data_IF_273993729624
#
_entry.id   IF_273993729624
#
_cell.length_a   1.000
_cell.length_b   1.000
_cell.length_c   1.000
_cell.angle_alpha   90.00
_cell.angle_beta   90.00
_cell.angle_gamma   90.00
#
_symmetry.space_group_name_H-M   'P 1'
#
loop_
_entity.id
_entity.type
_entity.pdbx_description
1 polymer ?
#
# COMPACT_ATOMS: atom_id res chain seq x y z
N UNK A 1 12.02 -29.78 40.26
CA UNK A 1 11.30 -29.23 39.04
C UNK A 1 9.78 -28.49 39.59
N UNK A 2 10.19 -27.21 39.25
CA UNK A 2 8.83 -26.54 39.52
C UNK A 2 7.26 -27.11 39.01
N UNK A 3 7.35 -28.23 37.83
CA UNK A 3 6.33 -28.49 37.29
C UNK A 3 5.20 -29.69 38.15
N UNK A 4 6.31 -30.58 38.94
CA UNK A 4 5.37 -30.98 40.48
C UNK A 4 4.99 -30.37 42.00
N UNK A 5 4.90 -29.14 42.22
CA UNK A 5 4.25 -28.52 42.75
C UNK A 5 3.46 -28.07 42.48
N UNK A 6 2.99 -27.57 41.03
CA UNK A 6 1.82 -27.39 40.76
C UNK A 6 0.75 -28.56 40.17
N UNK A 7 0.88 -29.43 40.27
CA UNK A 7 0.31 -30.48 40.09
C UNK A 7 -0.64 -31.76 41.62
N UNK A 8 -0.33 -31.24 42.44
CA UNK A 8 -0.27 -31.99 43.85
C UNK A 8 -0.38 -33.78 42.89
N UNK A 9 1.22 -34.12 42.53
CA UNK A 9 1.22 -35.16 42.06
C UNK A 9 2.40 -35.79 42.83
N UNK A 10 1.92 -36.85 43.71
CA UNK A 10 3.20 -37.18 44.70
C UNK A 10 4.65 -37.43 44.23
N UNK A 11 5.09 -37.12 44.37
CA UNK A 11 6.65 -37.57 43.47
C UNK A 11 6.93 -39.29 44.00
N UNK A 12 7.22 -39.83 43.04
CA UNK A 12 7.53 -41.22 43.10
C UNK A 12 8.13 -41.61 43.85
N UNK A 13 8.13 -42.85 44.89
CA UNK A 13 8.59 -43.44 46.06
C UNK A 13 9.81 -43.77 45.77
N UNK A 14 10.90 -44.00 46.51
CA UNK A 14 12.74 -43.81 45.92
C UNK A 14 12.64 -46.01 45.58
N UNK A 15 11.46 -46.49 45.62
CA UNK A 15 11.36 -47.93 45.31
C UNK A 15 10.51 -48.04 43.71
N UNK A 16 9.84 -47.19 43.40
CA UNK A 16 9.56 -47.22 42.32
C UNK A 16 10.63 -46.77 41.17
N UNK A 17 11.45 -45.43 41.52
CA UNK A 17 12.68 -45.51 40.18
C UNK A 17 13.58 -46.57 40.59
N UNK A 18 13.40 -47.82 41.41
CA UNK A 18 14.46 -48.69 41.63
C UNK A 18 13.92 -49.61 40.77
N UNK A 19 12.78 -49.83 40.54
CA UNK A 19 11.93 -50.74 39.44
C UNK A 19 12.24 -50.58 37.71
N UNK A 20 12.79 -49.30 37.75
CA UNK A 20 13.17 -48.79 36.32
C UNK A 20 14.22 -49.01 35.72
N UNK A 21 15.21 -49.50 36.91
CA UNK A 21 16.54 -50.21 36.70
C UNK A 21 16.51 -52.08 36.03
N UNK A 22 16.85 -51.90 34.17
CA UNK A 22 16.84 -52.96 34.08
C UNK A 22 17.52 -54.68 34.70
N UNK A 23 18.00 -54.39 36.02
CA UNK A 23 18.91 -55.32 36.52
C UNK A 23 18.57 -56.58 37.21
N UNK A 24 16.90 -56.35 37.79
CA UNK A 24 16.00 -57.34 38.87
C UNK A 24 15.29 -58.53 38.32
N UNK A 25 15.15 -58.56 37.57
CA UNK A 25 14.24 -59.27 37.43
C UNK A 25 12.42 -58.93 36.90
N UNK A 26 12.15 -57.82 37.13
CA UNK A 26 11.02 -56.79 36.66
C UNK A 26 10.76 -56.88 34.76
N UNK A 27 9.54 -57.33 34.90
CA UNK A 27 8.72 -56.59 33.40
C UNK A 27 8.57 -55.24 33.59
N UNK A 28 9.69 -54.43 32.44
CA UNK A 28 9.77 -53.44 32.91
C UNK A 28 8.32 -52.44 33.14
N UNK A 29 8.60 -50.99 33.74
CA UNK A 29 7.69 -50.15 33.67
C UNK A 29 6.82 -50.01 32.53
N UNK A 30 5.63 -49.55 32.11
CA UNK A 30 5.17 -49.10 30.61
C UNK A 30 6.03 -47.60 30.79
N UNK A 31 6.09 -47.21 29.77
CA UNK A 31 7.10 -45.94 29.11
C UNK A 31 6.11 -45.13 29.07
N UNK A 32 4.60 -45.37 29.02
CA UNK A 32 3.51 -44.67 28.47
C UNK A 32 3.34 -43.40 29.26
N UNK A 33 3.24 -43.78 30.90
CA UNK A 33 2.87 -42.69 31.69
C UNK A 33 4.03 -41.37 31.91
N UNK A 34 5.49 -41.99 31.72
CA UNK A 34 6.59 -41.06 31.66
C UNK A 34 6.52 -39.85 30.48
N UNK A 35 5.83 -40.88 29.25
CA UNK A 35 6.31 -40.05 28.13
C UNK A 35 4.61 -39.02 28.01
N UNK A 36 3.99 -39.49 28.48
CA UNK A 36 2.77 -38.40 28.87
C UNK A 36 2.98 -37.46 30.32
N UNK A 37 3.76 -37.55 31.00
CA UNK A 37 4.55 -36.58 31.82
C UNK A 37 5.49 -35.41 31.07
N UNK A 38 6.33 -36.08 30.43
CA UNK A 38 6.99 -34.95 29.62
C UNK A 38 6.04 -34.34 28.41
N UNK A 39 5.18 -35.31 27.62
CA UNK A 39 4.66 -34.19 26.91
C UNK A 39 4.04 -33.34 27.59
N UNK A 40 2.79 -33.58 28.74
CA UNK A 40 2.29 -32.31 29.42
C UNK A 40 2.76 -31.43 30.04
N UNK A 41 4.31 -31.19 30.25
CA UNK A 41 5.42 -30.36 30.62
C UNK A 41 5.70 -29.59 29.40
N UNK A 42 5.85 -30.38 28.22
CA UNK A 42 6.08 -29.35 27.31
C UNK A 42 5.36 -28.56 26.42
N UNK A 43 4.09 -29.30 26.56
CA UNK A 43 2.65 -28.73 25.90
C UNK A 43 2.39 -27.20 27.07
N UNK A 44 2.59 -27.37 28.31
CA UNK A 44 2.16 -26.52 28.93
C UNK A 44 3.31 -25.18 29.17
N UNK A 45 4.78 -25.49 29.17
CA UNK A 45 5.76 -24.68 29.45
C UNK A 45 6.06 -23.69 27.90
N UNK A 46 6.09 -24.83 26.65
CA UNK A 46 6.40 -24.17 25.53
C UNK A 46 5.22 -23.83 24.36
N UNK A 47 4.07 -25.02 24.23
CA UNK A 47 3.42 -24.84 22.90
C UNK A 47 2.22 -23.82 23.97
N UNK A 48 1.47 -24.05 24.75
CA UNK A 48 0.61 -22.88 25.56
C UNK A 48 0.85 -21.72 25.55
N UNK A 49 2.29 -20.83 25.96
CA UNK A 49 2.35 -19.38 26.06
C UNK A 49 2.81 -19.18 24.64
N UNK A 50 3.47 -19.90 23.97
CA UNK A 50 3.87 -19.54 22.25
C UNK A 50 2.46 -19.43 21.49
N UNK A 51 1.26 -20.44 21.39
CA UNK A 51 0.30 -20.79 20.69
C UNK A 51 -0.72 -19.27 21.27
N UNK A 52 -1.03 -18.71 23.09
CA UNK A 52 -1.08 -17.27 23.34
C UNK A 52 -0.78 -16.23 22.61
N UNK A 53 0.84 -16.13 22.69
CA UNK A 53 1.64 -14.89 22.12
C UNK A 53 0.98 -14.72 20.40
N UNK A 54 0.67 -16.11 19.61
CA UNK A 54 0.36 -16.07 18.46
C UNK A 54 -0.80 -15.54 18.07
N UNK A 55 -1.83 -15.76 19.11
CA UNK A 55 -3.21 -15.47 19.23
C UNK A 55 -3.30 -14.16 19.36
N UNK A 56 -2.96 -13.67 20.16
CA UNK A 56 -2.43 -12.21 20.43
C UNK A 56 -2.16 -11.25 19.36
N UNK A 57 -1.15 -11.48 18.36
CA UNK A 57 -0.21 -11.12 17.39
C UNK A 57 -1.30 -11.39 16.13
N UNK A 58 -2.05 -12.41 16.24
CA UNK A 58 -3.17 -12.46 15.42
C UNK A 58 -4.38 -11.81 15.09
N UNK A 59 -4.64 -11.24 16.91
CA UNK A 59 -5.83 -10.66 17.01
C UNK A 59 -5.56 -9.52 17.14
N UNK A 60 -4.41 -8.53 17.04
CA UNK A 60 -3.76 -7.59 16.95
C UNK A 60 -3.90 -7.21 15.90
N UNK A 61 -2.95 -7.92 15.21
CA UNK A 61 -2.96 -8.17 13.70
C UNK A 61 -4.46 -7.75 12.88
N UNK A 62 -5.50 -8.25 13.14
CA UNK A 62 -6.75 -8.38 12.52
C UNK A 62 -7.36 -7.34 13.27
N UNK A 63 -7.14 -6.77 14.49
CA UNK A 63 -7.87 -5.33 14.68
C UNK A 63 -6.96 -4.19 14.19
N UNK A 64 -5.72 -4.39 13.96
CA UNK A 64 -5.33 -3.59 13.45
C UNK A 64 -5.59 -3.65 11.61
N UNK A 65 -5.75 -4.03 11.17
CA UNK A 65 -6.31 -4.12 9.61
C UNK A 65 -7.47 -3.68 9.79
N UNK A 66 -8.60 -4.17 10.67
CA UNK A 66 -9.58 -3.45 10.57
C UNK A 66 -10.40 -2.32 11.41
N UNK A 67 -9.11 -1.47 12.34
CA UNK A 67 -9.46 -0.44 12.78
C UNK A 67 -8.42 0.33 12.66
N UNK A 68 -7.70 0.76 11.45
CA UNK A 68 -6.61 1.13 11.32
C UNK A 68 -7.38 2.73 10.78
N UNK A 69 -7.53 3.96 11.55
CA UNK A 69 -8.38 4.85 11.37
C UNK A 69 -6.63 6.04 10.61
N UNK A 70 -6.16 5.63 9.34
CA UNK A 70 -5.91 6.88 8.87
C UNK A 70 -6.42 7.81 9.38
N UNK A 71 -5.55 8.58 10.46
CA UNK A 71 -6.54 10.13 10.18
C UNK A 71 -5.06 10.91 9.21
N UNK A 72 -6.01 10.93 8.42
CA UNK A 72 -5.83 12.04 6.73
C UNK A 72 -5.53 13.37 7.66
N UNK A 73 -5.46 13.46 8.40
CA UNK A 73 -5.40 15.01 8.41
C UNK A 73 -4.19 15.32 9.63
N UNK A 74 -2.72 15.54 8.77
CA UNK A 74 -1.78 16.18 9.28
C UNK A 74 -0.15 15.99 8.98
N UNK A 75 0.05 14.73 8.56
CA UNK A 75 1.46 14.23 8.53
C UNK A 75 1.63 13.54 6.94
N UNK A 76 2.13 14.31 6.02
CA UNK A 76 2.67 13.68 4.85
C UNK A 76 4.13 12.42 4.88
N UNK A 77 4.81 13.09 6.28
CA UNK A 77 5.61 11.71 7.12
C UNK A 77 5.31 10.75 7.47
N UNK A 78 4.30 10.64 7.92
CA UNK A 78 3.45 8.88 7.98
C UNK A 78 3.67 8.30 6.90
N UNK A 79 2.91 8.53 5.96
CA UNK A 79 2.39 8.38 4.53
C UNK A 79 3.90 7.96 3.72
N UNK A 80 5.37 8.47 3.94
CA UNK A 80 6.71 8.30 3.50
C UNK A 80 6.91 6.70 4.10
N UNK A 81 6.80 6.71 5.59
CA UNK A 81 6.79 5.67 6.68
C UNK A 81 6.01 4.13 5.84
N UNK A 82 5.01 4.66 5.55
CA UNK A 82 3.76 3.51 5.23
C UNK A 82 4.41 2.86 3.74
N UNK A 83 4.61 3.67 2.93
CA UNK A 83 5.43 3.30 0.96
C UNK A 83 6.50 2.94 1.49
N UNK A 84 7.74 3.08 2.71
CA UNK A 84 8.79 1.99 2.15
C UNK A 84 8.71 0.91 3.08
N UNK A 85 8.23 -0.16 2.57
CA UNK A 85 8.16 -1.44 3.34
C UNK A 85 9.66 -1.88 2.38
N UNK A 86 10.82 -2.39 3.06
CA UNK A 86 11.93 -2.65 2.85
C UNK A 86 11.44 -4.02 2.24
N UNK A 87 11.69 -4.02 0.89
CA UNK A 87 11.85 -5.78 -0.02
C UNK A 87 10.31 -5.35 -1.10
N UNK A 88 9.68 -4.67 -0.51
CA UNK A 88 7.40 -4.59 -1.67
C UNK A 88 8.54 -3.85 -2.47
N UNK A 89 8.12 -4.44 -4.30
CA UNK A 89 7.43 -3.79 -5.51
C UNK A 89 7.02 -2.83 -5.14
N UNK A 90 7.26 -1.08 -5.18
CA UNK A 90 5.78 -0.69 -5.56
C UNK A 90 5.44 -0.32 -6.61
N UNK A 91 3.86 -1.05 -6.66
CA UNK A 91 3.34 -0.82 -7.95
C UNK A 91 2.65 0.86 -8.26
N UNK A 92 2.95 1.54 -9.54
CA UNK A 92 2.54 2.71 -10.01
C UNK A 92 1.25 2.42 -10.94
N UNK A 93 0.18 2.44 -11.27
CA UNK A 93 -0.80 2.77 -12.07
C UNK A 93 -0.98 4.09 -12.43
N UNK A 94 -0.87 4.12 -13.92
CA UNK A 94 -1.06 5.44 -14.63
C UNK A 94 -2.35 5.53 -15.55
N UNK A 95 -3.11 6.05 -15.45
CA UNK A 95 -4.59 6.33 -15.80
C UNK A 95 -4.46 7.91 -16.97
N UNK A 96 -4.35 7.77 -18.03
CA UNK A 96 -4.36 8.76 -19.03
C UNK A 96 -5.95 8.97 -19.14
N UNK A 97 -6.51 10.57 -19.09
CA UNK A 97 -7.66 10.66 -19.40
C UNK A 97 -7.48 11.99 -20.44
N UNK A 98 -8.71 11.19 -21.37
CA UNK A 98 -8.85 11.48 -23.14
C UNK A 98 -7.08 12.36 -23.50
N UNK A 99 -6.25 11.87 -23.11
CA UNK A 99 -4.40 11.83 -23.81
C UNK A 99 -4.33 10.48 -23.88
N UNK A 100 -3.65 10.42 -25.39
CA UNK A 100 -2.94 9.13 -26.01
C UNK A 100 -1.46 9.48 -25.71
N UNK A 101 -0.72 8.81 -25.12
CA UNK A 101 0.51 8.46 -24.79
C UNK A 101 1.94 8.37 -26.08
N UNK A 102 2.76 8.73 -26.67
CA UNK A 102 3.35 8.14 -27.14
C UNK A 102 4.47 7.08 -25.92
N UNK A 103 5.29 6.16 -26.77
CA UNK A 103 6.02 5.80 -26.02
C UNK A 103 7.46 6.35 -25.27
N UNK A 104 7.85 7.17 -26.33
CA UNK A 104 8.68 7.84 -25.41
C UNK A 104 8.12 8.63 -24.14
N UNK A 105 6.97 9.12 -24.35
CA UNK A 105 6.42 10.03 -23.00
C UNK A 105 6.04 8.99 -21.50
N UNK A 106 5.88 7.94 -22.41
CA UNK A 106 5.80 6.66 -21.07
C UNK A 106 6.82 6.49 -20.48
N UNK A 107 8.31 6.28 -21.22
CA UNK A 107 9.76 6.12 -20.75
C UNK A 107 9.66 7.26 -19.90
N UNK A 108 9.45 8.27 -20.52
CA UNK A 108 9.89 9.57 -19.28
C UNK A 108 9.25 9.69 -18.09
N UNK A 109 7.73 8.91 -17.81
CA UNK A 109 7.14 8.96 -17.12
C UNK A 109 7.46 8.12 -16.19
N UNK A 110 8.00 7.02 -16.53
CA UNK A 110 8.67 5.75 -16.06
C UNK A 110 10.10 6.33 -15.19
N UNK A 111 10.77 6.97 -15.66
CA UNK A 111 11.97 7.18 -15.12
C UNK A 111 11.61 8.29 -14.20
N UNK A 112 10.61 9.17 -14.28
CA UNK A 112 10.10 10.44 -13.07
C UNK A 112 9.28 9.71 -12.23
N UNK A 113 8.86 8.50 -12.24
CA UNK A 113 8.18 7.91 -10.84
C UNK A 113 9.36 6.98 -10.47
N UNK A 114 10.18 6.21 -10.89
CA UNK A 114 11.68 5.37 -10.60
C UNK A 114 12.16 6.58 -10.26
N UNK A 115 12.47 7.47 -10.15
CA UNK A 115 13.32 8.58 -9.49
C UNK A 115 12.62 8.68 -7.62
N UNK A 116 11.04 9.43 -7.83
CA UNK A 116 10.23 9.20 -6.62
C UNK A 116 9.91 8.02 -5.69
N UNK A 117 9.49 7.14 -6.12
CA UNK A 117 8.83 6.08 -5.66
C UNK A 117 10.24 5.22 -5.23
N UNK A 118 11.67 5.65 -5.91
CA UNK A 118 12.96 4.48 -6.01
C UNK A 118 13.16 3.53 -7.20
N UNK A 119 14.18 2.84 -7.16
CA UNK A 119 14.22 1.82 -8.24
C UNK A 119 13.64 0.28 -8.70
N UNK A 120 12.73 0.30 -7.59
CA UNK A 120 11.81 -1.05 -7.66
C UNK A 120 10.70 -0.64 -8.22
N UNK A 121 10.49 0.44 -8.40
CA UNK A 121 9.07 0.89 -8.89
C UNK A 121 8.60 0.23 -10.19
N UNK A 122 7.61 -0.44 -10.11
CA UNK A 122 7.26 -1.08 -11.22
C UNK A 122 5.97 0.18 -11.80
N UNK A 123 5.80 0.21 -13.32
CA UNK A 123 5.12 1.29 -13.25
C UNK A 123 4.04 1.05 -14.83
N UNK A 124 2.89 0.65 -14.35
CA UNK A 124 2.06 -0.07 -15.20
C UNK A 124 0.92 1.42 -16.25
N UNK A 125 0.51 0.84 -17.31
CA UNK A 125 -0.05 2.00 -18.23
C UNK A 125 -1.71 1.27 -18.67
N UNK A 126 -2.79 2.08 -17.79
CA UNK A 126 -4.08 1.28 -18.20
C UNK A 126 -4.37 1.95 -19.95
N UNK A 127 -5.55 1.51 -19.93
CA UNK A 127 -6.19 2.34 -21.60
C UNK A 127 -6.51 3.79 -21.12
N UNK A 128 -6.81 4.44 -21.97
CA UNK A 128 -7.06 6.23 -21.87
C UNK A 128 -8.62 5.85 -21.68
N UNK A 129 -8.58 6.93 -20.77
CA UNK A 129 -10.32 6.86 -20.64
C UNK A 129 -10.77 8.08 -21.24
N UNK A 130 -11.65 7.89 -22.76
CA UNK A 130 -12.25 9.06 -23.10
C UNK A 130 -13.37 10.17 -22.85
N UNK A 131 -13.55 10.76 -22.75
CA UNK A 131 -14.35 11.82 -22.11
C UNK A 131 -15.98 11.39 -22.40
N UNK A 132 -16.05 11.43 -21.32
CA UNK A 132 -18.10 10.97 -21.23
C UNK A 132 -17.59 9.69 -21.51
N UNK A 133 -17.06 8.52 -20.59
CA UNK A 133 -17.01 7.42 -20.40
C UNK A 133 -16.42 6.75 -18.72
N UNK A 134 -16.23 7.74 -18.15
CA UNK A 134 -15.83 7.66 -16.89
C UNK A 134 -16.64 6.89 -15.69
N UNK A 135 -17.74 6.74 -16.28
CA UNK A 135 -18.86 5.31 -15.76
C UNK A 135 -18.73 4.19 -15.85
N UNK A 136 -18.21 4.19 -17.13
CA UNK A 136 -17.92 3.00 -17.75
C UNK A 136 -16.43 2.21 -17.02
N UNK A 137 -15.29 3.05 -17.35
CA UNK A 137 -14.38 3.26 -16.75
C UNK A 137 -14.39 2.68 -15.37
N UNK A 138 -15.12 3.36 -14.14
CA UNK A 138 -15.09 2.44 -13.13
C UNK A 138 -16.13 1.41 -12.55
N UNK A 139 -16.61 0.86 -13.37
CA UNK A 139 -17.52 -0.59 -13.57
C UNK A 139 -16.75 -1.35 -14.28
N UNK A 140 -15.41 -1.30 -15.36
CA UNK A 140 -14.22 -1.98 -15.64
C UNK A 140 -13.26 -2.27 -15.36
N UNK A 141 -12.92 -1.40 -14.13
CA UNK A 141 -11.41 -0.71 -13.38
C UNK A 141 -11.78 -1.72 -12.12
N UNK A 142 -10.95 -3.26 -12.12
CA UNK A 142 -10.25 -3.61 -10.87
C UNK A 142 -9.19 -4.15 -11.38
N UNK A 143 -8.56 -3.64 -9.71
CA UNK A 143 -7.08 -4.48 -9.68
C UNK A 143 -7.23 -5.58 -9.52
N UNK A 144 -6.23 -6.22 -10.12
CA UNK A 144 -6.09 -7.85 -9.65
C UNK A 144 -5.83 -8.03 -8.08
N UNK A 145 -6.34 -8.90 -7.77
CA UNK A 145 -6.35 -9.20 -6.36
C UNK A 145 -5.40 -9.71 -5.73
N UNK A 146 -3.97 -10.14 -6.80
CA UNK A 146 -3.03 -10.58 -6.69
C UNK A 146 -1.64 -9.53 -5.88
N UNK A 147 -1.83 -8.35 -6.21
CA UNK A 147 -1.38 -7.13 -6.00
C UNK A 147 -2.20 -6.16 -5.48
N UNK A 148 -1.45 -5.59 -4.56
CA UNK A 148 -2.34 -4.22 -3.65
C UNK A 148 -1.20 -3.43 -4.73
N UNK A 149 -2.57 -2.43 -5.35
CA UNK A 149 -1.75 -1.47 -5.70
C UNK A 149 -1.24 -0.09 -4.60
N UNK A 150 -0.24 0.07 -4.81
CA UNK A 150 0.19 1.09 -3.98
C UNK A 150 -0.17 2.48 -4.53
N UNK A 151 0.27 2.79 -5.16
CA UNK A 151 -0.22 4.13 -5.94
C UNK A 151 -0.84 4.24 -7.43
N UNK A 152 -1.64 5.31 -6.99
CA UNK A 152 -2.44 5.66 -8.61
C UNK A 152 -2.20 6.96 -9.22
N UNK A 153 -1.92 7.00 -10.32
CA UNK A 153 -1.57 8.75 -11.14
C UNK A 153 -2.97 8.45 -11.90
N UNK A 154 -3.38 9.58 -12.18
CA UNK A 154 -4.37 10.18 -13.53
C UNK A 154 -3.67 11.36 -13.95
N UNK A 155 -3.75 11.59 -15.37
CA UNK A 155 -2.83 11.71 -16.46
C UNK A 155 -3.91 12.87 -16.97
N UNK A 156 -3.98 13.99 -16.58
CA UNK A 156 -4.41 14.66 -17.52
C UNK A 156 -4.36 15.74 -18.37
N UNK A 157 -4.61 16.20 -19.57
CA UNK A 157 -4.00 17.11 -20.46
C UNK A 157 -3.97 18.53 -19.82
N UNK A 158 -3.36 19.53 -19.58
CA UNK A 158 -3.67 21.48 -19.11
C UNK A 158 -4.28 21.85 -20.21
N UNK A 159 -4.10 21.81 -21.41
CA UNK A 159 -4.79 21.71 -22.94
C UNK A 159 -6.51 21.80 -22.31
N UNK A 160 -7.10 20.69 -21.95
CA UNK A 160 -8.44 20.47 -21.26
C UNK A 160 -8.92 21.36 -20.23
N UNK A 161 -10.14 21.98 -20.78
CA UNK A 161 -11.23 22.62 -19.43
C UNK A 161 -10.83 21.89 -18.52
N UNK A 162 -10.94 22.00 -17.11
CA UNK A 162 -11.34 21.60 -16.10
C UNK A 162 -12.57 21.83 -16.00
N UNK A 163 -13.57 20.76 -15.46
CA UNK A 163 -14.85 21.13 -15.63
C UNK A 163 -15.13 20.06 -14.32
N UNK A 164 -15.89 20.97 -13.25
CA UNK A 164 -16.51 20.22 -11.77
C UNK A 164 -17.13 19.49 -11.78
N UNK A 165 -17.96 19.02 -12.88
CA UNK A 165 -19.03 17.68 -12.90
C UNK A 165 -18.74 16.54 -13.84
N UNK A 166 -17.70 16.76 -13.96
CA UNK A 166 -17.10 15.69 -14.50
C UNK A 166 -15.45 15.30 -14.09
N UNK A 167 -14.42 16.23 -14.09
CA UNK A 167 -13.18 15.92 -14.01
C UNK A 167 -13.11 15.94 -12.07
N UNK A 168 -13.61 16.65 -11.68
CA UNK A 168 -13.41 16.41 -10.28
C UNK A 168 -14.57 15.86 -9.08
N UNK A 169 -15.96 14.84 -10.20
CA UNK A 169 -16.68 14.47 -9.72
C UNK A 169 -16.22 12.87 -10.55
N UNK A 170 -15.52 13.05 -11.26
CA UNK A 170 -14.44 11.50 -11.51
C UNK A 170 -13.51 10.97 -10.69
N UNK A 171 -12.49 12.15 -10.16
CA UNK A 171 -11.91 12.02 -9.24
C UNK A 171 -12.53 11.69 -7.89
N UNK A 172 -13.21 12.29 -7.26
CA UNK A 172 -14.07 12.02 -6.33
C UNK A 172 -14.84 10.37 -6.04
N UNK A 173 -15.43 9.72 -7.15
CA UNK A 173 -16.32 8.69 -7.36
C UNK A 173 -14.71 7.73 -7.13
N UNK A 174 -13.73 7.99 -8.14
CA UNK A 174 -12.36 7.35 -8.17
C UNK A 174 -12.08 6.97 -6.51
N UNK A 175 -11.74 8.07 -6.16
CA UNK A 175 -11.15 7.77 -4.73
C UNK A 175 -12.42 7.35 -3.64
N UNK A 176 -13.44 7.66 -3.87
CA UNK A 176 -14.53 6.25 -3.09
C UNK A 176 -14.27 4.97 -3.40
N UNK A 177 -14.43 4.86 -4.80
CA UNK A 177 -13.87 3.06 -4.87
C UNK A 177 -13.30 2.69 -4.23
N UNK A 178 -11.85 3.11 -4.81
CA UNK A 178 -10.67 2.83 -3.91
C UNK A 178 -10.65 2.57 -2.83
N UNK A 179 -10.95 3.91 -1.54
CA UNK A 179 -11.04 3.90 -0.50
C UNK A 179 -11.86 2.62 0.01
N UNK A 180 -13.19 2.20 -0.40
CA UNK A 180 -14.41 1.44 -0.13
C UNK A 180 -13.87 0.39 -0.15
N UNK A 181 -12.91 -0.07 -0.84
CA UNK A 181 -12.06 -1.29 -1.18
C UNK A 181 -10.91 -1.69 -0.60
N UNK A 182 -10.30 -0.96 0.45
CA UNK A 182 -9.18 -0.72 0.45
C UNK A 182 -8.15 -1.19 -0.57
N UNK A 183 -7.61 -0.61 -1.75
CA UNK A 183 -7.17 -1.19 -2.76
C UNK A 183 -6.09 -0.26 -3.48
N UNK A 184 -6.17 1.14 -2.95
CA UNK A 184 -5.41 1.84 -3.43
C UNK A 184 -4.42 2.80 -2.34
N UNK A 185 -3.21 3.01 -2.05
CA UNK A 185 -2.38 3.62 -0.64
C UNK A 185 -2.41 4.94 -0.86
N UNK A 186 -2.20 5.44 -2.58
CA UNK A 186 -2.20 6.60 -2.44
C UNK A 186 -2.51 7.12 -4.04
N UNK A 187 -3.50 8.07 -4.17
CA UNK A 187 -3.68 8.84 -5.51
C UNK A 187 -2.89 9.82 -6.04
N UNK A 188 -2.39 10.11 -6.82
CA UNK A 188 -1.76 11.65 -7.56
C UNK A 188 -3.08 11.89 -8.71
N UNK A 189 -2.71 13.53 -9.31
CA UNK A 189 -3.36 14.11 -9.91
C UNK A 189 -2.09 14.43 -10.71
N UNK A 190 -2.01 14.30 -11.86
CA UNK A 190 -0.57 15.21 -12.67
C UNK A 190 -1.45 15.09 -13.84
N UNK A 191 -0.95 16.63 -14.20
CA UNK A 191 -1.49 18.06 -15.14
C UNK A 191 -0.14 17.49 -15.75
N UNK A 192 -0.22 16.96 -17.56
CA UNK A 192 0.44 17.53 -18.29
C UNK A 192 0.51 18.59 -19.40
N UNK A 193 1.80 19.30 -19.57
CA UNK A 193 1.96 21.01 -19.35
C UNK A 193 2.26 21.14 -21.17
N UNK A 194 2.75 19.83 -21.73
CA UNK A 194 3.75 19.83 -22.83
C UNK A 194 3.33 20.66 -24.11
N UNK A 195 2.13 20.00 -24.12
CA UNK A 195 0.78 20.42 -25.40
C UNK A 195 0.88 22.47 -25.51
N UNK A 196 0.35 22.41 -24.12
CA UNK A 196 0.12 23.66 -24.18
C UNK A 196 1.49 24.67 -24.04
N UNK A 197 2.93 24.16 -23.16
CA UNK A 197 4.09 24.87 -23.23
C UNK A 197 4.38 24.98 -24.86
N UNK A 198 4.09 24.08 -25.45
CA UNK A 198 5.26 23.67 -27.13
C UNK A 198 3.79 25.35 -27.78
N UNK A 199 2.75 25.12 -27.90
CA UNK A 199 1.47 25.90 -28.57
C UNK A 199 2.08 27.27 -28.34
N UNK A 200 1.72 27.94 -26.58
CA UNK A 200 1.65 28.98 -26.43
C UNK A 200 3.61 29.42 -26.31
N UNK A 201 4.42 29.08 -26.47
CA UNK A 201 6.10 29.18 -26.31
C UNK A 201 5.92 30.74 -26.71
N UNK A 202 5.66 30.62 -27.93
CA UNK A 202 5.70 32.10 -29.37
C UNK A 202 5.27 33.50 -28.69
N UNK A 203 3.79 33.22 -27.82
CA UNK A 203 2.94 34.51 -27.35
C UNK A 203 3.82 35.04 -26.57
N UNK A 204 3.46 36.38 -26.58
CA UNK A 204 3.94 37.53 -25.39
C UNK A 204 2.97 36.99 -24.42
N UNK A 205 3.17 37.19 -23.05
CA UNK A 205 2.87 36.57 -21.90
C UNK A 205 2.39 34.75 -21.53
N UNK A 206 3.23 33.88 -22.46
CA UNK A 206 2.93 32.87 -22.51
C UNK A 206 2.71 32.45 -20.49
N UNK A 207 4.07 32.53 -20.11
CA UNK A 207 4.22 32.17 -18.47
C UNK A 207 2.57 32.79 -17.99
N UNK A 208 2.42 33.83 -18.02
CA UNK A 208 1.49 34.42 -16.94
C UNK A 208 0.02 33.13 -17.72
N UNK A 209 0.16 32.99 -19.00
CA UNK A 209 -1.37 31.92 -19.31
C UNK A 209 -0.96 30.82 -18.85
N UNK A 210 0.18 30.19 -18.82
CA UNK A 210 0.08 29.20 -18.08
C UNK A 210 0.04 29.04 -16.94
N UNK A 211 0.23 29.79 -15.71
CA UNK A 211 0.24 30.23 -14.54
C UNK A 211 -1.37 29.95 -14.30
N UNK A 212 -2.11 31.03 -15.30
CA UNK A 212 -3.37 31.22 -15.36
C UNK A 212 -3.94 29.71 -15.13
N UNK A 213 -3.91 29.06 -16.22
CA UNK A 213 -4.38 27.78 -16.52
C UNK A 213 -3.99 26.68 -15.18
N UNK A 214 -2.71 26.66 -14.42
CA UNK A 214 -2.63 25.78 -13.32
C UNK A 214 -2.99 26.07 -12.15
N UNK A 215 -3.91 28.16 -11.99
CA UNK A 215 -4.72 28.26 -11.09
C UNK A 215 -6.28 27.70 -11.17
N UNK A 216 -6.56 27.18 -12.32
CA UNK A 216 -7.68 27.07 -13.06
C UNK A 216 -7.87 25.44 -12.33
N UNK A 217 -7.20 24.88 -12.67
CA UNK A 217 -6.79 23.39 -12.27
C UNK A 217 -7.15 22.97 -11.25
N UNK A 218 -5.79 23.72 -10.34
CA UNK A 218 -6.20 23.51 -8.76
C UNK A 218 -7.07 24.23 -7.99
N UNK A 219 -7.76 25.43 -8.56
CA UNK A 219 -9.28 25.35 -7.69
C UNK A 219 -10.38 24.22 -8.97
N UNK A 220 -10.21 23.59 -9.76
CA UNK A 220 -11.76 22.97 -9.98
C UNK A 220 -11.09 21.78 -9.08
N UNK A 221 -10.20 21.05 -8.76
CA UNK A 221 -9.80 20.23 -8.36
C UNK A 221 -9.75 20.58 -6.83
N UNK A 222 -11.19 20.22 -6.32
CA UNK A 222 -11.55 20.58 -4.93
C UNK A 222 -11.62 19.29 -3.62
N UNK A 223 -11.32 18.14 -4.44
CA UNK A 223 -10.71 17.01 -3.33
C UNK A 223 -9.98 17.73 -1.89
N UNK A 224 -10.36 17.28 -1.12
CA UNK A 224 -9.68 17.58 0.02
C UNK A 224 -8.08 17.17 0.26
N UNK A 225 -7.91 16.16 -0.52
CA UNK A 225 -6.40 15.70 0.32
C UNK A 225 -5.43 15.60 -1.47
N UNK A 226 -6.12 16.37 -2.27
CA UNK A 226 -4.87 15.91 -3.41
C UNK A 226 -4.87 17.02 -4.16
N UNK A 227 -3.79 17.70 -4.80
CA UNK A 227 -3.15 18.62 -5.16
C UNK A 227 -2.66 18.31 -6.86
N UNK A 228 -3.14 18.94 -7.41
CA UNK A 228 -2.78 18.57 -9.23
C UNK A 228 -1.15 18.88 -9.23
N UNK A 229 -0.11 17.80 -9.52
CA UNK A 229 0.95 18.29 -9.51
C UNK A 229 1.14 18.53 -11.48
N UNK A 230 1.82 19.23 -11.70
CA UNK A 230 2.40 19.46 -13.13
C UNK A 230 3.71 19.23 -13.37
N UNK A 231 3.92 18.63 -14.84
CA UNK A 231 4.79 18.19 -15.28
C UNK A 231 5.30 18.50 -17.10
N UNK A 232 6.04 18.87 -17.47
CA UNK A 232 6.81 18.51 -18.94
C UNK A 232 6.95 17.75 -19.20
N UNK A 233 6.41 17.04 -20.07
CA UNK A 233 6.45 15.20 -20.48
C UNK A 233 8.06 15.66 -21.75
N UNK A 234 7.17 16.55 -22.39
CA UNK A 234 8.71 17.20 -23.48
C UNK A 234 9.74 17.44 -23.11
N UNK A 235 9.62 18.61 -21.93
CA UNK A 235 11.43 18.25 -21.26
C UNK A 235 11.18 18.31 -19.91
N UNK A 236 11.35 17.55 -19.29
CA UNK A 236 11.01 16.91 -17.67
C UNK A 236 11.81 17.81 -16.85
N UNK A 237 11.44 18.64 -16.07
CA UNK A 237 12.24 19.01 -14.91
C UNK A 237 11.97 17.92 -13.47
N UNK A 238 13.30 17.56 -13.03
CA UNK A 238 13.20 16.32 -12.48
C UNK A 238 12.89 16.89 -10.80
N UNK A 239 14.30 18.17 -10.85
CA UNK A 239 14.15 18.84 -9.47
C UNK A 239 12.26 19.14 -9.00
N UNK A 240 12.10 20.02 -9.75
CA UNK A 240 10.63 20.79 -10.23
C UNK A 240 9.55 19.45 -9.40
N UNK A 241 9.56 18.30 -10.38
CA UNK A 241 8.58 17.20 -10.32
C UNK A 241 8.91 16.46 -8.75
N UNK A 242 9.97 16.20 -8.45
CA UNK A 242 10.44 15.73 -6.75
C UNK A 242 9.68 16.50 -5.91
N UNK A 243 9.89 17.82 -6.10
CA UNK A 243 9.21 18.93 -5.36
C UNK A 243 8.19 18.83 -4.90
N UNK A 244 7.17 19.15 -6.25
CA UNK A 244 5.90 18.79 -6.24
C UNK A 244 4.89 17.80 -5.61
N UNK A 245 5.18 16.29 -6.06
CA UNK A 245 4.79 15.37 -5.53
C UNK A 245 5.41 15.61 -3.76
N UNK A 246 6.63 15.80 -3.39
CA UNK A 246 6.62 15.75 -1.90
C UNK A 246 5.68 16.53 -1.20
N UNK A 247 4.97 17.90 -2.16
CA UNK A 247 4.19 18.54 -1.51
C UNK A 247 3.15 18.84 -1.53
N UNK A 248 2.22 17.51 -2.60
CA UNK A 248 1.20 16.85 -2.47
C UNK A 248 0.96 15.69 -1.38
#
# INVERSE_FOLDING_TARGET
MPAAIITEQQFPTLERVASIRWGNGGLGENATDWIHLFAKTIFLFIIVPRCFLSVIAFIRERHLRTHFPIQYDKDSYFTKLFISKPGQRELMHIIPYSIELTDQQKDVLRSLFAQVLGWKAQVEFHRTISYGREDQFCREFTFSAKDPVESLAILFSLSSTPETEIHNAFISTLFKMVTDNNMVVQILIVVDESDFKTRFSRQKGAEEKLESRRELWRRTITSKNVKPVFVNLHNPDTNEWQNAINLT
#
